data_IF_141367606692
#
_entry.id   IF_141367606692
#
_cell.length_a   1.000
_cell.length_b   1.000
_cell.length_c   1.000
_cell.angle_alpha   90.00
_cell.angle_beta   90.00
_cell.angle_gamma   90.00
#
_symmetry.space_group_name_H-M   'P 1'
#
loop_
_entity.id
_entity.type
_entity.pdbx_description
1 polymer ?
#
# COMPACT_ATOMS: atom_id res chain seq x y z
N UNK A 1 2.69 -1.57 9.95
CA UNK A 1 3.28 -1.66 9.26
C UNK A 1 2.90 -2.05 8.04
N UNK A 2 3.27 -1.38 6.87
CA UNK A 2 2.52 -2.63 5.16
C UNK A 2 2.89 -3.88 4.91
N UNK A 3 3.20 -4.37 5.52
CA UNK A 3 3.82 -5.85 5.80
C UNK A 3 2.48 -6.34 6.28
N UNK A 4 1.78 -5.97 7.64
CA UNK A 4 0.55 -6.04 8.30
C UNK A 4 -0.68 -6.36 7.49
N UNK A 5 -0.54 -5.05 6.99
CA UNK A 5 -1.77 -4.11 6.14
C UNK A 5 -1.80 -5.03 5.18
N UNK A 6 -0.30 -5.65 4.66
CA UNK A 6 -0.91 -6.51 2.76
C UNK A 6 -1.12 -7.89 3.44
N UNK A 7 -0.81 -8.49 4.71
CA UNK A 7 -1.13 -9.22 5.23
C UNK A 7 -3.10 -9.36 5.85
N UNK A 8 -3.25 -8.82 5.98
CA UNK A 8 -4.67 -8.26 6.29
C UNK A 8 -5.32 -8.73 5.09
N UNK A 9 -4.72 -7.51 3.67
CA UNK A 9 -5.43 -7.92 2.50
C UNK A 9 -5.38 -9.45 1.87
N UNK A 10 -4.55 -10.21 2.22
CA UNK A 10 -4.35 -11.42 1.89
C UNK A 10 -5.01 -12.10 3.11
N UNK A 11 -5.32 -12.40 4.05
CA UNK A 11 -6.63 -12.97 4.92
C UNK A 11 -8.10 -12.37 4.42
N UNK A 12 -8.26 -11.25 3.76
CA UNK A 12 -9.32 -10.65 3.33
C UNK A 12 -9.90 -11.41 2.12
N UNK A 13 -9.17 -11.33 1.32
CA UNK A 13 -9.18 -11.91 -0.32
C UNK A 13 -9.34 -13.29 -0.12
N UNK A 14 -8.77 -14.35 0.70
CA UNK A 14 -8.75 -15.50 0.76
C UNK A 14 -10.21 -15.89 1.62
N UNK A 15 -10.63 -14.88 2.32
CA UNK A 15 -12.21 -15.20 3.27
C UNK A 15 -13.60 -15.20 1.93
N UNK A 16 -12.76 -14.10 0.92
CA UNK A 16 -13.31 -13.96 -0.57
C UNK A 16 -13.47 -14.59 -1.44
N UNK A 17 -12.74 -15.93 -1.33
CA UNK A 17 -12.51 -17.09 -2.57
C UNK A 17 -11.85 -16.46 -3.69
N UNK A 18 -11.53 -14.92 -4.09
CA UNK A 18 -10.72 -14.73 -4.52
C UNK A 18 -9.79 -15.88 -4.96
N UNK A 19 -9.02 -15.29 -6.82
CA UNK A 19 -7.91 -16.13 -7.03
C UNK A 19 -6.75 -15.68 -6.34
N UNK A 20 -5.63 -16.50 -5.46
CA UNK A 20 -4.15 -15.90 -4.98
C UNK A 20 -3.01 -15.00 -6.43
N UNK A 21 -2.72 -14.51 -5.78
CA UNK A 21 -1.24 -13.88 -6.48
C UNK A 21 -0.16 -14.94 -6.00
N UNK A 22 0.83 -14.24 -6.05
CA UNK A 22 2.30 -14.14 -5.74
C UNK A 22 2.22 -15.00 -3.79
N UNK A 23 2.39 -15.89 -3.23
CA UNK A 23 2.67 -16.28 -2.04
C UNK A 23 1.51 -16.10 -1.55
N UNK A 24 -0.12 -15.88 -2.01
CA UNK A 24 -1.36 -15.91 -1.16
C UNK A 24 -2.06 -14.35 -1.80
N UNK A 25 -1.17 -13.57 -1.73
CA UNK A 25 -1.86 -12.20 -1.60
C UNK A 25 -2.84 -12.38 -3.03
N UNK A 26 -3.64 -11.16 -2.63
CA UNK A 26 -4.45 -11.08 -4.00
C UNK A 26 -3.43 -9.68 -5.17
N UNK A 27 -3.41 -9.83 -6.17
CA UNK A 27 -3.05 -9.68 -7.67
C UNK A 27 -3.26 -8.31 -7.43
N UNK A 28 -4.31 -7.53 -6.96
CA UNK A 28 -3.82 -6.08 -6.60
C UNK A 28 -3.16 -5.61 -5.77
N UNK A 29 -2.36 -6.03 -4.63
CA UNK A 29 -1.94 -5.87 -4.08
C UNK A 29 -0.54 -4.73 -4.28
N UNK A 30 0.20 -4.93 -5.57
CA UNK A 30 0.91 -3.74 -5.65
C UNK A 30 -0.09 -2.50 -6.02
N UNK A 31 -0.94 -2.69 -7.16
CA UNK A 31 -2.08 -1.41 -6.85
C UNK A 31 -2.28 -0.60 -5.80
N UNK A 32 -2.81 -1.68 -4.79
CA UNK A 32 -2.95 -1.21 -3.68
C UNK A 32 -2.45 -0.23 -2.70
N UNK A 33 -0.69 -0.78 -3.01
CA UNK A 33 0.19 0.07 -1.91
C UNK A 33 0.74 1.44 -3.05
N UNK A 34 0.66 1.44 -4.16
CA UNK A 34 0.56 2.27 -4.90
C UNK A 34 -0.23 3.25 -4.97
N UNK A 35 -1.49 3.46 -4.83
CA UNK A 35 -2.41 4.24 -4.45
C UNK A 35 -2.51 4.90 -3.22
N UNK A 36 -1.91 3.66 -2.33
CA UNK A 36 -1.84 5.20 -1.16
C UNK A 36 -0.50 5.70 -0.93
N UNK A 37 0.66 5.00 -1.61
CA UNK A 37 1.78 5.95 -1.71
C UNK A 37 1.74 7.42 -2.58
N UNK A 38 1.30 7.46 -3.85
CA UNK A 38 0.58 8.35 -4.51
C UNK A 38 -0.09 9.49 -3.91
N UNK A 39 -0.81 9.07 -3.22
CA UNK A 39 -1.63 10.42 -2.28
C UNK A 39 -0.70 10.97 -1.72
N UNK A 40 0.70 11.26 -1.39
CA UNK A 40 1.71 11.81 -0.90
C UNK A 40 2.41 12.65 -2.05
N UNK A 41 3.20 14.08 -1.71
CA UNK A 41 3.32 14.61 -2.71
C UNK A 41 3.28 16.42 -2.20
N UNK A 42 3.98 16.98 -2.63
CA UNK A 42 3.58 18.47 -2.31
C UNK A 42 1.94 19.16 -3.44
N UNK A 43 1.40 20.00 -3.56
CA UNK A 43 0.26 19.97 -3.95
C UNK A 43 -0.11 21.73 -3.96
N UNK A 44 -0.87 22.06 -5.02
CA UNK A 44 -1.47 23.44 -4.77
C UNK A 44 -2.75 22.78 -4.20
N UNK A 45 -3.06 23.59 -3.76
CA UNK A 45 -4.58 23.17 -2.74
C UNK A 45 -5.53 23.62 -3.41
N UNK A 46 -6.92 23.23 -3.35
CA UNK A 46 -8.21 23.69 -3.99
C UNK A 46 -8.46 25.22 -2.98
N UNK A 47 -8.98 26.48 -3.76
CA UNK A 47 -9.54 27.39 -3.42
C UNK A 47 -9.06 28.64 -4.25
N UNK A 48 -9.91 29.56 -3.40
CA UNK A 48 -9.21 31.06 -4.01
C UNK A 48 -8.09 31.49 -3.73
N UNK A 49 -7.14 30.73 -2.79
CA UNK A 49 -5.83 31.41 -1.92
C UNK A 49 -4.98 30.26 -2.28
N UNK A 50 -4.03 31.20 -2.95
CA UNK A 50 -2.42 30.51 -3.96
C UNK A 50 -1.92 29.59 -2.86
N UNK A 51 -2.79 28.72 -1.66
CA UNK A 51 -1.72 28.12 -1.24
C UNK A 51 -1.35 26.27 -1.79
N UNK A 52 0.16 26.34 -1.11
CA UNK A 52 0.58 25.53 -1.05
C UNK A 52 0.71 24.28 0.29
N UNK A 53 0.51 23.12 -0.47
CA UNK A 53 0.39 21.96 0.81
C UNK A 53 1.18 21.23 0.38
N UNK A 54 1.41 20.06 1.87
CA UNK A 54 2.35 18.70 1.42
C UNK A 54 2.13 17.44 2.01
N UNK A 55 2.16 16.15 1.45
CA UNK A 55 2.10 15.09 2.57
C UNK A 55 3.00 14.49 2.20
N UNK A 56 3.68 14.29 3.47
CA UNK A 56 5.02 12.80 3.31
C UNK A 56 4.29 11.76 3.82
N UNK A 57 4.38 11.22 3.09
CA UNK A 57 4.10 9.34 3.42
C UNK A 57 5.41 8.66 3.89
N UNK A 58 5.82 7.89 5.11
CA UNK A 58 6.77 7.00 5.40
C UNK A 58 6.45 5.63 5.91
N UNK A 59 6.77 4.65 5.30
CA UNK A 59 5.70 3.37 5.40
C UNK A 59 7.22 2.20 6.08
N UNK A 60 6.99 2.02 6.77
CA UNK A 60 8.06 0.49 7.62
C UNK A 60 7.27 -0.76 6.65
N UNK A 61 7.98 -1.63 6.25
CA UNK A 61 8.23 -2.72 6.03
C UNK A 61 8.92 -3.74 6.18
N UNK A 62 8.08 -4.97 6.94
CA UNK A 62 8.84 -5.93 8.20
C UNK A 62 8.45 -7.25 7.54
N UNK A 63 9.62 -7.40 6.35
CA UNK A 63 9.39 -8.91 5.72
C UNK A 63 10.00 -10.37 6.67
N UNK A 64 8.99 -11.09 6.67
CA UNK A 64 9.39 -12.92 7.46
C UNK A 64 10.91 -12.67 6.93
N UNK A 65 11.61 -12.89 8.26
CA UNK A 65 12.87 -13.34 8.17
C UNK A 65 14.15 -12.27 7.28
N UNK A 66 13.54 -11.37 7.08
CA UNK A 66 14.34 -10.55 6.40
C UNK A 66 14.36 -10.46 4.64
N UNK A 67 13.74 -11.26 4.51
CA UNK A 67 13.50 -11.92 2.69
C UNK A 67 13.09 -10.72 2.17
N UNK A 68 13.51 -10.15 1.19
CA UNK A 68 13.41 -9.13 0.36
C UNK A 68 12.57 -9.71 -1.02
N UNK A 69 12.98 -10.90 -1.06
CA UNK A 69 12.15 -11.45 -2.50
C UNK A 69 10.09 -11.37 -2.48
N UNK A 70 9.76 -11.35 -0.69
CA UNK A 70 8.55 -11.23 -0.75
C UNK A 70 7.61 -9.79 -1.34
N UNK A 71 6.47 -10.84 -1.95
CA UNK A 71 5.69 -9.45 -2.51
C UNK A 71 5.53 -7.98 -2.16
N UNK A 72 5.94 -7.75 -0.81
CA UNK A 72 5.92 -6.38 0.36
C UNK A 72 7.03 -5.25 0.12
#
# INVERSE_FOLDING_TARGET
STSRWAEALREMSGRLEEMPGEEGYPAYLASRIAQFYERAGVVACLGSDARMGSITAIGAVSPPGGDTSEPV
#
